data_IF_231080472469
#
_entry.id   IF_231080472469
#
_cell.length_a   1.000
_cell.length_b   1.000
_cell.length_c   1.000
_cell.angle_alpha   90.00
_cell.angle_beta   90.00
_cell.angle_gamma   90.00
#
_symmetry.space_group_name_H-M   'P 1'
#
loop_
_entity.id
_entity.type
_entity.pdbx_description
1 polymer ?
#
# COMPACT_ATOMS: atom_id res chain seq x y z
N UNK A 1 21.16 -7.75 -14.75
CA UNK A 1 19.52 -8.70 -14.24
C UNK A 1 20.11 -9.53 -13.20
N UNK A 2 20.57 -9.32 -11.95
CA UNK A 2 20.91 -10.54 -11.21
C UNK A 2 20.36 -11.45 -10.83
N UNK A 3 20.69 -12.57 -11.07
CA UNK A 3 20.26 -14.04 -10.83
C UNK A 3 20.29 -14.04 -9.59
N UNK A 4 19.09 -13.71 -9.03
CA UNK A 4 18.99 -13.89 -7.09
C UNK A 4 18.90 -15.07 -6.68
N UNK A 5 20.33 -15.75 -6.27
CA UNK A 5 20.36 -16.76 -5.75
C UNK A 5 19.55 -17.32 -5.44
N UNK A 6 18.57 -18.53 -6.16
CA UNK A 6 16.91 -18.99 -5.36
C UNK A 6 17.51 -19.73 -4.13
N UNK A 7 18.73 -20.38 -3.58
CA UNK A 7 19.09 -20.69 -2.13
C UNK A 7 19.31 -19.72 -1.67
N UNK A 8 19.90 -18.35 -1.82
CA UNK A 8 20.08 -17.46 -0.94
C UNK A 8 18.26 -17.29 -0.97
N UNK A 9 17.41 -16.47 -1.04
CA UNK A 9 16.02 -16.78 -1.05
C UNK A 9 15.36 -17.65 -0.13
N UNK A 10 15.69 -18.76 -0.37
CA UNK A 10 15.53 -19.70 0.40
C UNK A 10 16.01 -20.16 1.84
N UNK A 11 17.42 -19.60 2.22
CA UNK A 11 17.84 -19.43 3.27
C UNK A 11 17.32 -17.85 4.21
N UNK A 12 17.15 -17.26 3.73
CA UNK A 12 16.66 -16.17 3.93
C UNK A 12 14.97 -15.90 4.76
N UNK A 13 14.40 -16.97 4.07
CA UNK A 13 13.28 -17.16 4.68
C UNK A 13 12.78 -18.28 5.88
N UNK A 14 14.13 -19.30 5.77
CA UNK A 14 14.48 -20.20 6.96
C UNK A 14 15.17 -19.62 8.15
N UNK A 15 15.40 -18.63 8.25
CA UNK A 15 15.79 -17.85 9.47
C UNK A 15 17.08 -17.35 9.48
N UNK A 16 18.11 -17.00 8.87
CA UNK A 16 19.55 -16.53 8.03
C UNK A 16 20.20 -17.76 8.54
N UNK A 17 21.72 -17.44 8.16
CA UNK A 17 22.78 -18.33 8.12
C UNK A 17 23.27 -18.99 9.57
N UNK A 18 22.55 -18.53 10.50
CA UNK A 18 23.02 -18.69 11.87
C UNK A 18 21.85 -20.16 12.49
N UNK A 19 21.13 -20.74 11.53
CA UNK A 19 19.89 -21.39 11.87
C UNK A 19 20.77 -23.12 11.16
N UNK A 20 21.68 -23.41 12.16
CA UNK A 20 22.14 -24.36 11.60
C UNK A 20 20.78 -26.01 11.44
N UNK A 21 20.68 -26.20 10.36
CA UNK A 21 20.12 -27.55 9.73
C UNK A 21 18.59 -27.46 8.18
N UNK A 22 19.15 -26.75 7.63
CA UNK A 22 17.83 -26.46 6.70
C UNK A 22 19.25 -26.19 4.97
N UNK A 23 19.82 -27.92 4.45
CA UNK A 23 20.11 -27.75 3.37
C UNK A 23 18.78 -28.18 2.27
N UNK A 24 18.71 -27.02 1.74
CA UNK A 24 17.79 -27.11 0.56
C UNK A 24 17.97 -28.47 0.10
N UNK A 25 18.74 -28.77 -0.92
CA UNK A 25 19.19 -30.10 -1.54
C UNK A 25 18.41 -31.25 -0.83
N UNK A 26 18.70 -31.48 0.67
CA UNK A 26 17.93 -32.69 1.20
C UNK A 26 16.85 -32.10 1.81
N UNK A 27 15.81 -31.29 1.18
CA UNK A 27 14.84 -30.99 1.65
C UNK A 27 13.72 -31.93 0.17
N UNK A 28 12.53 -32.65 1.00
CA UNK A 28 11.49 -33.33 0.26
C UNK A 28 10.76 -32.08 -0.57
N UNK A 29 10.65 -32.57 -1.74
CA UNK A 29 9.83 -31.53 -2.72
C UNK A 29 8.62 -30.67 -1.88
N UNK A 30 7.96 -31.52 -1.07
CA UNK A 30 6.65 -30.79 -0.63
C UNK A 30 6.99 -29.52 0.53
N UNK A 31 8.06 -29.71 1.03
CA UNK A 31 8.78 -28.94 1.48
C UNK A 31 9.28 -27.99 1.15
N UNK A 32 10.43 -27.89 -0.05
CA UNK A 32 10.57 -26.76 -1.01
C UNK A 32 9.42 -25.94 -1.62
N UNK A 33 8.17 -26.47 -2.03
CA UNK A 33 6.93 -26.07 -2.58
C UNK A 33 6.32 -25.19 -1.33
N UNK A 34 6.02 -25.73 -0.66
CA UNK A 34 5.29 -25.55 1.24
C UNK A 34 6.28 -23.73 1.50
N UNK A 35 8.07 -24.38 1.41
CA UNK A 35 8.80 -22.69 1.25
C UNK A 35 8.29 -21.88 0.59
N UNK A 36 8.46 -21.94 -1.06
CA UNK A 36 8.33 -21.22 -1.83
C UNK A 36 6.63 -20.50 -1.81
N UNK A 37 5.84 -21.24 -1.17
CA UNK A 37 4.39 -20.45 -1.70
C UNK A 37 4.37 -19.86 0.10
N UNK A 38 4.99 -19.76 1.41
CA UNK A 38 5.02 -18.99 2.07
C UNK A 38 5.43 -17.84 1.90
N UNK A 39 6.52 -18.18 1.50
CA UNK A 39 7.69 -16.51 0.87
C UNK A 39 6.55 -15.85 0.11
N UNK A 40 5.97 -16.51 -1.13
CA UNK A 40 5.27 -15.71 -1.95
C UNK A 40 4.30 -14.94 -1.23
N UNK A 41 3.07 -16.10 -0.09
CA UNK A 41 2.17 -15.76 0.32
C UNK A 41 2.58 -14.40 0.87
N UNK A 42 3.72 -14.20 1.89
CA UNK A 42 4.78 -13.33 3.03
C UNK A 42 4.96 -12.37 2.14
N UNK A 43 5.39 -12.36 1.39
CA UNK A 43 5.65 -11.32 -0.07
C UNK A 43 4.21 -10.39 -0.19
N UNK A 44 3.64 -11.04 -0.89
CA UNK A 44 2.07 -10.53 -0.92
C UNK A 44 1.29 -9.61 -0.32
N UNK A 45 1.63 -10.17 1.25
CA UNK A 45 1.03 -9.70 2.47
C UNK A 45 1.83 -8.70 3.01
N UNK A 46 3.18 -8.52 2.82
CA UNK A 46 3.58 -7.50 2.98
C UNK A 46 3.30 -6.06 2.14
N UNK A 47 3.53 -6.39 1.21
CA UNK A 47 3.02 -5.41 -0.11
C UNK A 47 1.94 -4.71 -0.16
N UNK A 48 0.91 -5.88 0.03
CA UNK A 48 -0.17 -5.68 0.51
C UNK A 48 -0.82 -4.38 1.52
N UNK A 49 0.03 -4.78 2.71
CA UNK A 49 -0.02 -3.98 3.70
C UNK A 49 0.63 -2.66 3.41
N UNK A 50 1.63 -2.52 3.26
CA UNK A 50 2.41 -1.34 2.43
C UNK A 50 1.45 -0.45 1.68
N UNK A 51 0.77 -1.33 0.24
CA UNK A 51 -0.08 -0.02 -0.33
C UNK A 51 -1.22 0.45 0.27
N UNK A 52 -1.83 -0.62 1.60
CA UNK A 52 -2.90 0.05 2.24
C UNK A 52 -2.52 0.96 3.06
N UNK A 53 -1.55 1.20 3.50
CA UNK A 53 -0.81 1.89 4.42
C UNK A 53 -0.80 3.24 3.91
N UNK A 54 -0.24 3.30 2.48
CA UNK A 54 0.22 4.53 2.05
C UNK A 54 -1.09 5.28 0.85
N UNK A 55 -2.27 4.25 0.74
CA UNK A 55 -4.00 4.69 0.88
C UNK A 55 -4.08 5.20 1.90
N UNK A 56 -4.24 4.53 3.34
CA UNK A 56 -4.61 5.11 3.91
C UNK A 56 -4.36 6.51 4.47
N UNK A 57 -2.81 6.64 4.40
CA UNK A 57 -2.16 8.29 4.54
C UNK A 57 -2.45 9.43 3.28
N UNK A 58 -2.70 8.86 1.94
CA UNK A 58 -3.21 9.48 1.34
C UNK A 58 -4.47 9.88 1.56
N UNK A 59 -5.48 9.05 1.93
CA UNK A 59 -6.67 9.33 1.93
C UNK A 59 -6.99 10.47 3.59
N UNK A 60 -6.09 10.46 4.59
CA UNK A 60 -6.05 11.44 5.82
C UNK A 60 -5.51 12.94 4.97
N UNK A 61 -4.46 12.77 3.68
CA UNK A 61 -4.38 14.15 3.45
C UNK A 61 -5.15 14.95 2.75
N UNK A 62 -6.46 13.95 1.63
CA UNK A 62 -7.36 14.47 1.37
C UNK A 62 -8.69 14.62 2.29
N UNK A 63 -8.55 13.79 3.24
CA UNK A 63 -9.60 14.78 4.22
C UNK A 63 -9.07 15.86 4.93
N UNK A 64 -8.32 16.13 5.31
CA UNK A 64 -7.29 17.34 5.57
C UNK A 64 -7.33 18.79 4.26
N UNK A 65 -7.17 18.32 3.27
CA UNK A 65 -7.76 19.16 2.29
C UNK A 65 -8.96 19.69 2.14
N UNK A 66 -9.89 18.78 2.20
CA UNK A 66 -11.65 18.98 2.74
C UNK A 66 -11.77 19.91 3.81
N UNK A 67 -11.04 19.59 5.10
CA UNK A 67 -11.08 20.25 5.82
C UNK A 67 -11.08 21.80 5.59
N UNK A 68 -9.82 21.71 5.11
CA UNK A 68 -8.89 23.20 5.09
C UNK A 68 -10.34 24.18 3.92
N UNK A 69 -10.51 23.67 2.69
CA UNK A 69 -11.64 24.01 1.34
C UNK A 69 -12.75 24.15 2.54
N UNK A 70 -13.11 23.69 3.41
CA UNK A 70 -14.43 23.97 4.27
C UNK A 70 -14.12 24.78 5.37
N UNK A 71 -13.10 25.27 5.87
CA UNK A 71 -12.53 26.53 6.61
C UNK A 71 -12.46 27.68 5.59
N UNK A 72 -11.58 27.56 4.44
CA UNK A 72 -11.65 29.18 4.19
C UNK A 72 -13.13 29.26 3.07
N UNK A 73 -14.32 28.47 3.23
CA UNK A 73 -15.60 28.67 2.43
C UNK A 73 -16.23 29.53 3.74
N UNK A 74 -16.13 28.97 5.12
CA UNK A 74 -16.45 29.22 6.36
C UNK A 74 -16.07 30.70 6.52
N UNK A 75 -14.82 31.32 5.81
CA UNK A 75 -14.13 32.02 6.29
C UNK A 75 -14.09 33.22 5.29
N UNK A 76 -14.75 33.04 4.18
CA UNK A 76 -15.75 33.82 3.27
C UNK A 76 -16.30 35.13 3.07
N UNK A 77 -16.16 35.90 3.46
CA UNK A 77 -17.35 37.13 3.28
C UNK A 77 -18.06 37.31 2.48
N UNK A 78 -19.20 38.02 2.57
CA UNK A 78 -20.73 38.37 1.27
C UNK A 78 -19.67 38.62 0.18
N UNK A 79 -18.60 39.16 0.19
CA UNK A 79 -17.76 39.88 -0.99
C UNK A 79 -16.96 38.84 -1.66
N UNK A 80 -16.72 37.63 -1.17
CA UNK A 80 -16.06 36.76 -2.09
C UNK A 80 -14.66 36.71 -1.27
N UNK A 81 -14.18 38.15 -0.66
CA UNK A 81 -12.87 37.81 -0.28
C UNK A 81 -12.53 36.82 1.25
N UNK A 82 -11.80 36.64 1.22
CA UNK A 82 -11.36 35.50 3.11
C UNK A 82 -9.83 36.48 3.34
N UNK A 83 -10.18 36.78 4.43
CA UNK A 83 -9.32 37.53 5.61
C UNK A 83 -8.95 36.64 6.46
N UNK A 84 -7.41 36.66 6.50
CA UNK A 84 -6.83 35.47 7.71
C UNK A 84 -6.07 35.61 8.26
N UNK A 85 -5.75 36.77 8.80
CA UNK A 85 -5.10 37.37 9.48
C UNK A 85 -5.21 37.29 11.05
N UNK A 86 -6.67 37.53 11.11
CA UNK A 86 -6.59 37.16 12.83
C UNK A 86 -6.89 35.79 13.05
N UNK A 87 -6.94 35.06 12.36
CA UNK A 87 -7.25 33.47 12.40
C UNK A 87 -6.37 32.62 12.52
N UNK A 88 -5.82 32.65 13.59
CA UNK A 88 -4.54 31.16 13.73
C UNK A 88 -4.46 30.08 13.40
N UNK A 89 -5.95 29.42 13.27
CA UNK A 89 -6.05 27.94 12.96
C UNK A 89 -6.28 28.32 11.57
N UNK A 90 -6.45 29.25 10.69
CA UNK A 90 -6.75 28.89 9.38
C UNK A 90 -5.19 29.30 8.80
N UNK A 91 -4.56 30.08 9.68
CA UNK A 91 -2.92 30.19 8.86
C UNK A 91 -2.38 28.97 9.52
N UNK A 92 -2.25 27.60 10.11
CA UNK A 92 -1.75 26.31 10.59
C UNK A 92 -2.47 25.88 9.44
N UNK A 93 -3.43 25.97 8.97
CA UNK A 93 -4.41 25.24 8.28
C UNK A 93 -3.77 25.39 6.48
N UNK A 94 -3.04 26.38 6.16
CA UNK A 94 -2.60 26.83 4.84
C UNK A 94 -1.45 26.76 4.81
N UNK A 95 -0.58 26.57 6.25
CA UNK A 95 0.79 26.04 6.10
C UNK A 95 0.82 24.24 5.77
N UNK A 96 -0.34 23.52 6.68
CA UNK A 96 -0.80 22.19 6.44
C UNK A 96 -0.72 21.97 4.56
N UNK A 97 -1.81 22.92 4.14
CA UNK A 97 -1.72 22.65 2.49
C UNK A 97 -0.38 22.73 1.94
N UNK A 98 0.20 24.15 1.93
CA UNK A 98 1.36 23.97 1.61
C UNK A 98 2.31 22.66 1.66
N UNK A 99 2.68 22.02 2.64
CA UNK A 99 3.14 21.02 3.09
C UNK A 99 2.57 19.93 2.22
N UNK A 100 1.08 19.63 2.36
CA UNK A 100 0.82 18.75 1.29
C UNK A 100 0.74 18.68 -0.45
N UNK A 101 1.54 20.48 -0.73
CA UNK A 101 1.95 20.42 -2.34
C UNK A 101 1.06 21.80 -2.62
N UNK A 102 0.23 22.31 -1.94
CA UNK A 102 -0.53 23.25 -2.74
C UNK A 102 0.06 24.49 -2.97
N UNK A 103 -0.20 25.11 -3.81
CA UNK A 103 0.56 26.30 -4.18
C UNK A 103 -0.09 27.87 -3.44
N UNK A 104 0.13 27.66 -2.50
CA UNK A 104 0.00 29.27 -1.55
C UNK A 104 1.27 29.92 -1.25
N UNK A 105 1.12 31.21 -1.89
CA UNK A 105 1.85 32.21 -1.95
C UNK A 105 2.10 32.73 -0.17
N UNK A 106 3.57 32.75 0.21
CA UNK A 106 4.24 33.00 1.54
C UNK A 106 3.54 34.28 1.79
N UNK A 107 3.71 34.27 3.65
CA UNK A 107 3.15 35.42 4.08
C UNK A 107 1.91 36.34 3.50
N UNK A 108 0.83 35.64 2.63
CA UNK A 108 -0.36 36.24 2.46
C UNK A 108 -1.48 35.82 3.23
N UNK A 109 -1.67 36.49 3.68
CA UNK A 109 -3.05 36.76 5.28
C UNK A 109 -4.59 37.25 4.14
N UNK A 110 -4.53 38.09 3.22
CA UNK A 110 -5.51 38.68 2.55
C UNK A 110 -5.99 38.22 1.31
N UNK A 111 -6.96 37.16 0.85
CA UNK A 111 -6.91 36.28 -0.63
C UNK A 111 -8.33 37.80 -0.70
N UNK A 112 -8.17 38.78 -2.11
CA UNK A 112 -9.33 39.13 -2.88
C UNK A 112 -9.88 37.57 -3.79
N UNK A 113 -11.25 37.78 -4.20
CA UNK A 113 -12.13 36.48 -4.59
C UNK A 113 -11.67 35.96 -5.79
N UNK A 114 -10.72 36.73 -6.51
CA UNK A 114 -10.03 35.58 -7.82
C UNK A 114 -8.90 35.37 -7.13
N UNK A 115 -8.04 35.45 -6.02
CA UNK A 115 -7.04 34.64 -5.63
C UNK A 115 -7.21 33.64 -4.35
N UNK A 116 -8.65 34.04 -3.66
CA UNK A 116 -9.57 32.68 -3.54
C UNK A 116 -10.15 31.70 -4.40
N UNK A 117 -10.68 32.07 -5.37
CA UNK A 117 -10.96 31.28 -6.26
C UNK A 117 -9.62 30.39 -7.30
N UNK A 118 -8.45 30.65 -7.06
CA UNK A 118 -7.46 30.33 -8.07
C UNK A 118 -6.92 29.38 -6.28
N UNK A 119 -6.91 29.86 -5.18
CA UNK A 119 -6.39 28.88 -4.19
C UNK A 119 -7.53 27.53 -3.69
N UNK A 120 -8.74 27.80 -4.25
CA UNK A 120 -9.93 26.75 -3.89
C UNK A 120 -9.56 25.92 -5.21
N UNK A 121 -9.24 26.27 -6.22
CA UNK A 121 -8.81 25.56 -7.45
C UNK A 121 -7.38 24.79 -7.27
N UNK A 122 -6.33 25.36 -6.79
CA UNK A 122 -5.62 24.56 -6.26
C UNK A 122 -5.67 23.58 -5.76
N UNK A 123 -6.26 23.10 -4.76
CA UNK A 123 -6.88 22.52 -3.60
C UNK A 123 -7.93 21.35 -4.17
N UNK A 124 -8.33 21.45 -4.69
CA UNK A 124 -9.35 20.70 -5.75
C UNK A 124 -8.78 19.85 -6.47
N UNK A 125 -8.06 20.59 -7.32
CA UNK A 125 -6.78 19.95 -8.33
C UNK A 125 -6.05 18.98 -7.60
N UNK A 126 -5.52 19.35 -6.69
CA UNK A 126 -4.42 18.28 -5.85
C UNK A 126 -4.97 17.32 -4.57
N UNK A 127 -6.55 17.51 -4.69
CA UNK A 127 -7.17 16.37 -4.20
C UNK A 127 -7.62 15.14 -5.30
N UNK A 128 -8.43 15.63 -6.25
CA UNK A 128 -8.37 14.92 -7.76
C UNK A 128 -7.42 14.14 -7.85
N UNK A 129 -6.02 14.66 -8.34
CA UNK A 129 -4.94 13.92 -8.25
C UNK A 129 -4.48 12.67 -7.01
N UNK A 130 -4.48 13.31 -5.72
CA UNK A 130 -4.75 12.08 -4.83
C UNK A 130 -5.50 11.46 -4.99
N UNK A 131 -7.00 10.84 -5.25
CA UNK A 131 -8.19 10.13 -5.50
C UNK A 131 -7.39 9.66 -7.02
N UNK A 132 -7.10 9.83 -8.06
CA UNK A 132 -6.38 9.12 -9.11
C UNK A 132 -5.42 8.12 -8.56
N UNK A 133 -4.70 8.79 -7.69
CA UNK A 133 -3.78 7.98 -7.26
C UNK A 133 -4.59 6.79 -6.11
N UNK A 134 -5.16 7.07 -5.51
CA UNK A 134 -6.40 5.97 -4.41
C UNK A 134 -7.23 5.15 -5.47
N UNK A 135 -7.59 5.49 -6.51
CA UNK A 135 -7.89 4.60 -7.72
C UNK A 135 -7.09 3.67 -7.79
N UNK A 136 -5.84 3.96 -8.58
CA UNK A 136 -4.82 3.27 -9.40
C UNK A 136 -4.33 2.32 -7.65
N UNK A 137 -3.66 2.75 -6.90
CA UNK A 137 -3.67 2.38 -5.75
C UNK A 137 -4.61 0.81 -5.23
N UNK A 138 -5.71 1.15 -5.37
CA UNK A 138 -7.14 0.12 -4.87
C UNK A 138 -6.70 -0.90 -6.46
N UNK A 139 -6.71 -0.54 -7.57
CA UNK A 139 -6.53 -1.54 -8.56
C UNK A 139 -5.28 -2.81 -8.08
N UNK A 140 -4.04 -1.78 -8.10
CA UNK A 140 -3.18 -2.68 -7.28
C UNK A 140 -3.16 -3.53 -6.19
N UNK A 141 -3.94 -3.43 -5.08
CA UNK A 141 -4.38 -4.40 -3.67
C UNK A 141 -5.63 -5.20 -4.34
N UNK A 142 -6.80 -4.72 -5.13
CA UNK A 142 -7.16 -5.98 -6.09
C UNK A 142 -6.23 -7.12 -6.82
N UNK A 143 -5.43 -6.43 -7.52
CA UNK A 143 -4.81 -7.60 -7.98
C UNK A 143 -3.68 -8.20 -7.22
N UNK A 144 -3.28 -7.68 -6.11
CA UNK A 144 -2.38 -8.40 -5.32
C UNK A 144 -3.47 -9.61 -4.49
N UNK A 145 -4.75 -9.12 -4.10
CA UNK A 145 -5.48 -10.15 -3.53
C UNK A 145 -6.23 -11.22 -4.34
N UNK A 146 -6.37 -10.89 -5.59
CA UNK A 146 -6.30 -11.92 -6.79
C UNK A 146 -5.25 -12.78 -6.86
N UNK A 147 -3.90 -12.36 -6.74
CA UNK A 147 -2.66 -13.27 -6.70
C UNK A 147 -2.35 -13.80 -5.39
N UNK A 148 -2.87 -13.68 -4.54
CA UNK A 148 -2.74 -14.44 -3.22
C UNK A 148 -3.91 -15.28 -3.03
N UNK A 149 -5.09 -15.59 -3.80
CA UNK A 149 -5.69 -16.18 -3.91
C UNK A 149 -5.56 -17.25 -4.82
N UNK A 150 -4.88 -16.90 -6.22
CA UNK A 150 -4.38 -18.15 -6.91
C UNK A 150 -3.25 -18.28 -6.23
N UNK A 151 -2.09 -18.38 -5.74
CA UNK A 151 -1.15 -18.98 -4.24
C UNK A 151 -1.89 -19.43 -3.93
N UNK A 152 -2.93 -19.58 -3.19
CA UNK A 152 -3.42 -20.51 -2.11
C UNK A 152 -4.34 -21.47 -3.00
N UNK A 153 -4.46 -21.36 -4.17
CA UNK A 153 -4.98 -22.67 -5.17
C UNK A 153 -4.16 -23.06 -6.33
N UNK A 154 -2.88 -22.83 -5.83
CA UNK A 154 -2.10 -23.57 -6.69
C UNK A 154 -0.76 -24.36 -5.41
N UNK A 155 -1.18 -23.17 -4.14
CA UNK A 155 -0.26 -25.00 -3.38
C UNK A 155 -1.40 -25.87 -2.75
N UNK A 156 -2.61 -25.21 -2.91
CA UNK A 156 -3.30 -26.74 -2.76
C UNK A 156 -4.01 -27.63 -3.91
N UNK A 157 -3.59 -27.38 -5.36
CA UNK A 157 -3.41 -28.38 -6.38
C UNK A 157 -2.24 -29.00 -6.27
N UNK A 158 -1.05 -28.41 -5.66
CA UNK A 158 0.44 -29.63 -5.66
C UNK A 158 0.35 -30.21 -4.55
N UNK A 159 -0.39 -29.58 -3.28
CA UNK A 159 -0.22 -30.25 -2.27
C UNK A 159 -1.03 -32.25 -2.33
N UNK A 160 -2.46 -31.52 -2.48
CA UNK A 160 -2.71 -32.46 -2.25
C UNK A 160 -2.45 -34.12 -3.43
N UNK A 161 -1.98 -33.74 -4.72
CA UNK A 161 -1.83 -34.67 -5.27
C UNK A 161 -1.02 -35.51 -5.20
N UNK A 162 0.42 -34.92 -4.18
CA UNK A 162 1.65 -35.15 -3.29
C UNK A 162 1.28 -35.61 -2.22
N UNK A 163 0.41 -35.43 -1.80
CA UNK A 163 -0.05 -36.27 -0.28
C UNK A 163 -0.54 -37.76 -0.92
N UNK A 164 -1.34 -37.62 -1.90
CA UNK A 164 -2.10 -38.72 -2.12
C UNK A 164 -1.47 -39.58 -3.32
N UNK A 165 -0.28 -39.05 -4.11
CA UNK A 165 0.64 -40.57 -4.51
C UNK A 165 1.43 -40.60 -2.87
N UNK A 166 2.10 -40.24 -2.30
CA UNK A 166 2.58 -40.68 -0.97
C UNK A 166 1.90 -41.36 -0.24
N UNK A 167 1.06 -41.51 0.18
CA UNK A 167 -0.20 -42.34 0.77
C UNK A 167 -0.15 -43.68 -0.12
N UNK A 168 -0.69 -43.91 -1.36
CA UNK A 168 -0.87 -44.56 -1.91
C UNK A 168 0.36 -45.70 -2.47
N UNK A 169 2.02 -44.79 -1.88
CA UNK A 169 3.64 -45.60 -2.16
C UNK A 169 3.40 -46.21 -0.47
N UNK A 170 3.23 -45.38 0.46
CA UNK A 170 3.09 -46.41 1.26
C UNK A 170 1.94 -47.32 1.65
N UNK A 171 1.02 -47.23 0.86
CA UNK A 171 0.32 -48.61 1.22
C UNK A 171 0.75 -49.44 0.05
N UNK A 172 1.02 -48.90 -0.77
CA UNK A 172 1.70 -50.13 -1.91
C UNK A 172 3.29 -50.75 -1.21
N UNK A 173 3.86 -50.45 -0.68
CA UNK A 173 5.00 -50.84 0.03
C UNK A 173 4.51 -51.78 1.14
N UNK A 174 3.54 -51.30 2.24
CA UNK A 174 3.16 -51.92 2.91
C UNK A 174 2.17 -53.41 2.84
N UNK A 175 1.58 -53.51 1.63
CA UNK A 175 0.76 -54.89 0.99
C UNK A 175 1.80 -55.48 0.37
N UNK A 176 3.15 -55.92 -0.19
CA UNK A 176 4.18 -56.06 -0.35
C UNK A 176 4.84 -56.86 0.61
#
# INVERSE_FOLDING_TARGET
>A
MSETNVNEILSEAVGGPEDEGIDPNNMSLETLILLINTERLKFIQDKTLTDFTELKDRQKKVAELHKILKAINSATNADGEVDISDNEELKELLQKAKELGVDVKDDKFTYNRDERDRLVENIRMTVEDLNVQNDMQLQNVSRLTNERYESYQMARSILKPLHEAKTAHAKAIRGA
#
